data_IF_379755192918
#
_entry.id   IF_379755192918
#
_cell.length_a   1.000
_cell.length_b   1.000
_cell.length_c   1.000
_cell.angle_alpha   90.00
_cell.angle_beta   90.00
_cell.angle_gamma   90.00
#
_symmetry.space_group_name_H-M   'P 1'
#
loop_
_entity.id
_entity.type
_entity.pdbx_description
1 polymer ?
#
# COMPACT_ATOMS: atom_id res chain seq x y z
N UNK A 1 15.91 -3.99 -25.97
CA UNK A 1 15.20 -3.83 -25.44
C UNK A 1 15.38 -4.09 -23.75
N UNK A 2 15.80 -2.72 -23.04
CA UNK A 2 16.03 -3.40 -21.55
C UNK A 2 14.74 -3.92 -21.20
N UNK A 3 15.18 -4.91 -20.38
CA UNK A 3 14.07 -5.78 -19.45
C UNK A 3 13.79 -4.46 -18.31
N UNK A 4 12.70 -4.35 -18.07
CA UNK A 4 12.40 -3.32 -16.80
C UNK A 4 12.66 -4.24 -15.49
N UNK A 5 14.03 -3.64 -14.52
CA UNK A 5 14.62 -3.92 -13.07
C UNK A 5 12.32 -4.53 -12.64
N UNK A 6 12.86 -5.61 -11.84
CA UNK A 6 10.98 -6.39 -11.14
C UNK A 6 11.19 -5.07 -10.36
N UNK A 7 9.88 -4.39 -10.10
CA UNK A 7 9.32 -3.49 -8.95
C UNK A 7 8.94 -4.32 -7.94
N UNK A 8 9.20 -4.06 -6.44
CA UNK A 8 8.43 -4.66 -5.50
C UNK A 8 7.65 -3.38 -4.49
N UNK A 9 6.27 -4.15 -4.76
CA UNK A 9 4.81 -3.35 -4.10
C UNK A 9 4.49 -3.90 -2.86
N UNK A 10 4.67 -3.19 -1.79
CA UNK A 10 4.27 -3.17 -0.62
C UNK A 10 2.63 -2.37 -0.80
N UNK A 11 1.40 -3.53 -0.57
CA UNK A 11 0.04 -3.06 -0.46
C UNK A 11 -0.62 -2.95 0.86
N UNK A 12 -1.23 -2.01 1.49
CA UNK A 12 -1.32 -2.25 2.89
C UNK A 12 -2.99 -1.29 2.77
N UNK A 13 -3.81 -2.19 3.86
CA UNK A 13 -4.87 -1.76 4.34
C UNK A 13 -4.83 -1.13 5.72
N UNK A 14 -4.61 -0.08 6.02
CA UNK A 14 -4.71 -0.05 7.35
C UNK A 14 -5.89 0.18 8.59
N UNK A 15 -5.71 -0.49 9.59
CA UNK A 15 -5.82 -0.81 10.28
C UNK A 15 -5.79 -0.69 12.10
N UNK A 16 -6.30 -0.22 12.69
CA UNK A 16 -6.02 -0.77 14.51
C UNK A 16 -5.68 -1.52 15.01
N UNK A 17 -6.43 -2.59 14.90
CA UNK A 17 -6.65 -3.77 15.35
C UNK A 17 -6.15 -4.80 14.66
N UNK A 18 -6.35 -4.75 13.30
CA UNK A 18 -6.00 -5.72 11.92
C UNK A 18 -4.82 -4.46 10.91
N UNK A 19 -4.13 -4.54 10.56
CA UNK A 19 -3.67 -3.96 9.23
C UNK A 19 -2.91 -5.09 8.34
N UNK A 20 -4.33 -5.35 7.11
CA UNK A 20 -3.46 -5.93 6.23
C UNK A 20 -2.50 -5.90 5.30
N UNK A 21 -1.97 -6.64 4.84
CA UNK A 21 -0.34 -6.56 3.60
C UNK A 21 -0.55 -7.36 2.96
N UNK A 22 0.40 -7.19 1.63
CA UNK A 22 0.84 -7.70 0.32
C UNK A 22 1.86 -7.36 -0.30
N UNK A 23 2.96 -8.14 -0.52
CA UNK A 23 4.34 -7.95 -1.26
C UNK A 23 4.01 -8.53 -2.05
N UNK A 24 3.75 -7.86 -3.53
CA UNK A 24 3.68 -8.27 -5.10
C UNK A 24 5.07 -7.44 -5.60
N UNK A 25 5.47 -8.59 -6.69
CA UNK A 25 6.54 -8.34 -7.79
C UNK A 25 5.64 -8.20 -8.97
N UNK A 26 6.07 -7.09 -9.20
CA UNK A 26 5.70 -7.43 -11.05
C UNK A 26 6.96 -7.14 -12.00
N UNK A 27 6.77 -8.00 -12.53
CA UNK A 27 8.50 -8.00 -13.43
C UNK A 27 8.30 -7.97 -15.18
N UNK A 28 8.81 -7.53 -15.73
CA UNK A 28 9.40 -6.46 -16.85
C UNK A 28 8.33 -7.11 -18.31
N UNK A 29 7.18 -8.20 -18.13
CA UNK A 29 6.12 -8.47 -19.08
C UNK A 29 4.75 -8.43 -17.98
N UNK A 30 4.48 -7.94 -17.24
CA UNK A 30 3.62 -7.34 -16.49
C UNK A 30 3.00 -8.94 -15.67
N UNK A 31 4.23 -9.66 -15.36
CA UNK A 31 3.88 -10.47 -14.70
C UNK A 31 4.21 -10.21 -13.27
N UNK A 32 3.10 -10.90 -12.76
CA UNK A 32 2.43 -10.53 -11.28
C UNK A 32 2.72 -11.56 -10.29
N UNK A 33 3.58 -11.51 -9.09
CA UNK A 33 3.71 -12.45 -8.81
C UNK A 33 3.96 -11.93 -6.73
N UNK A 34 3.26 -13.06 -5.85
CA UNK A 34 2.72 -13.03 -4.62
C UNK A 34 3.89 -13.49 -4.19
N UNK A 35 4.97 -12.03 -3.56
CA UNK A 35 6.05 -13.07 -2.40
C UNK A 35 5.70 -13.21 -1.05
N UNK A 36 4.92 -12.73 -0.52
CA UNK A 36 4.12 -12.42 0.69
C UNK A 36 2.95 -12.29 1.09
N UNK A 37 1.85 -11.90 1.92
CA UNK A 37 0.91 -11.37 2.06
C UNK A 37 0.52 -11.92 3.95
N UNK A 38 -0.13 -10.74 4.86
CA UNK A 38 -0.38 -11.45 5.78
C UNK A 38 -1.33 -10.35 6.81
N UNK A 39 -0.94 -9.78 8.02
CA UNK A 39 -1.51 -8.82 8.87
C UNK A 39 -0.65 -8.88 9.69
N UNK A 40 -0.54 -7.30 9.68
CA UNK A 40 -0.16 -6.94 11.91
C UNK A 40 -1.33 -6.84 12.52
N UNK A 41 -1.01 -7.32 13.52
CA UNK A 41 -1.55 -7.81 14.98
C UNK A 41 -1.40 -6.58 15.94
N UNK A 42 -2.33 -5.96 16.47
CA UNK A 42 -2.28 -5.17 17.71
C UNK A 42 -3.34 -5.72 18.73
N UNK A 43 -3.22 -5.25 20.25
CA UNK A 43 -4.05 -5.45 21.31
C UNK A 43 -4.74 -4.60 21.31
N UNK A 44 -5.80 -4.46 21.32
CA UNK A 44 -7.26 -3.56 21.59
C UNK A 44 -7.04 -3.12 22.89
N UNK A 45 -6.55 -3.89 24.26
CA UNK A 45 -6.33 -3.51 25.63
C UNK A 45 -5.14 -2.09 25.55
N UNK A 46 -4.33 -2.77 25.08
CA UNK A 46 -3.16 -1.58 24.89
C UNK A 46 -3.55 -0.32 24.40
N UNK A 47 -2.79 0.30 25.01
CA UNK A 47 -2.46 2.13 24.61
C UNK A 47 -2.34 2.23 23.16
N UNK A 48 -3.25 3.21 22.77
CA UNK A 48 -3.17 3.76 21.18
C UNK A 48 -1.17 3.91 20.70
N UNK A 49 -0.84 4.67 21.76
CA UNK A 49 0.87 4.85 21.26
C UNK A 49 1.73 3.47 20.68
N UNK A 50 1.37 2.75 22.17
CA UNK A 50 2.10 0.86 21.50
C UNK A 50 1.40 0.67 20.41
N UNK A 51 -0.24 0.55 20.16
CA UNK A 51 -0.91 -0.10 19.01
C UNK A 51 0.03 0.43 17.85
N UNK A 52 0.15 2.01 18.54
CA UNK A 52 0.87 2.75 16.71
C UNK A 52 2.45 2.31 16.81
N UNK A 53 3.10 1.98 17.54
CA UNK A 53 4.67 1.60 17.57
C UNK A 53 4.42 0.07 16.68
N UNK A 54 3.47 -1.09 17.74
CA UNK A 54 3.66 -2.38 16.67
C UNK A 54 3.05 -2.30 15.13
N UNK A 55 2.54 -1.07 14.86
CA UNK A 55 1.77 -1.15 13.51
C UNK A 55 3.40 -0.59 12.30
N UNK A 56 4.00 0.25 12.94
CA UNK A 56 5.12 1.09 12.58
C UNK A 56 6.22 0.04 12.27
N UNK A 57 6.90 -0.40 13.11
CA UNK A 57 7.62 -1.73 13.30
C UNK A 57 7.04 -3.35 12.47
N UNK A 58 6.05 -3.34 12.41
CA UNK A 58 6.00 -4.37 11.67
C UNK A 58 5.80 -4.20 9.94
N UNK A 59 5.44 -3.24 9.96
CA UNK A 59 5.58 -1.96 8.50
C UNK A 59 7.25 -2.14 8.52
N UNK A 60 8.17 -1.32 9.08
CA UNK A 60 9.34 -1.21 9.12
C UNK A 60 10.20 -2.33 8.62
N UNK A 61 10.24 -3.79 9.65
CA UNK A 61 10.43 -5.13 9.44
C UNK A 61 9.81 -5.48 8.10
N UNK A 62 8.99 -5.63 7.54
CA UNK A 62 8.18 -5.82 5.92
C UNK A 62 9.16 -5.07 4.69
N UNK A 63 9.56 -3.83 4.73
CA UNK A 63 10.21 -2.77 3.99
C UNK A 63 11.48 -3.69 4.42
N UNK A 64 12.14 -3.76 5.54
CA UNK A 64 13.64 -4.13 5.52
C UNK A 64 13.99 -5.72 4.63
N UNK A 65 12.91 -6.48 5.35
CA UNK A 65 12.99 -7.77 4.60
C UNK A 65 12.54 -7.98 2.87
N UNK A 66 11.71 -7.06 2.55
CA UNK A 66 11.34 -7.19 0.79
C UNK A 66 11.68 -6.31 0.22
N UNK A 67 12.75 -4.83 0.94
CA UNK A 67 12.98 -3.36 0.71
C UNK A 67 11.94 -3.24 -1.48
N UNK A 68 10.69 -3.09 -0.43
CA UNK A 68 9.89 -2.31 -1.71
C UNK A 68 10.23 -1.30 -2.08
N UNK A 69 9.90 -0.71 -3.44
CA UNK A 69 10.32 0.42 -3.95
C UNK A 69 9.17 1.25 -3.86
N UNK A 70 7.61 0.69 -3.96
CA UNK A 70 6.72 1.50 -3.63
C UNK A 70 5.97 1.10 -3.00
N UNK A 71 5.28 1.95 -2.06
CA UNK A 71 4.16 1.50 -0.95
C UNK A 71 2.40 1.70 -1.82
N UNK A 72 1.69 0.96 -2.00
CA UNK A 72 -0.02 1.10 -2.20
C UNK A 72 -0.68 1.40 -1.01
N UNK A 73 -1.03 2.23 -0.48
CA UNK A 73 -2.04 2.32 0.72
C UNK A 73 -3.24 2.97 0.23
N UNK A 74 -3.99 1.79 1.06
CA UNK A 74 -5.83 2.15 1.12
C UNK A 74 -6.42 3.56 1.55
N UNK A 75 -6.81 4.73 1.48
CA UNK A 75 -7.10 5.54 1.43
C UNK A 75 -8.62 5.74 2.80
N UNK A 76 -8.59 6.28 3.36
CA UNK A 76 -9.47 5.93 4.61
C UNK A 76 -10.71 7.45 4.26
N UNK A 77 -11.92 6.62 3.77
CA UNK A 77 -13.13 7.11 3.40
C UNK A 77 -13.51 7.24 5.10
N UNK A 78 -14.36 8.27 5.21
CA UNK A 78 -15.30 9.13 6.07
C UNK A 78 -16.12 7.83 6.86
N UNK A 79 -15.61 7.31 8.01
CA UNK A 79 -16.62 6.65 8.97
C UNK A 79 -17.33 7.24 9.52
N UNK A 80 -18.72 6.34 9.37
CA UNK A 80 -19.78 7.22 10.49
C UNK A 80 -19.30 7.82 11.48
N UNK A 81 -18.38 7.20 12.07
CA UNK A 81 -17.73 7.48 13.56
C UNK A 81 -16.69 8.13 14.04
N UNK A 82 -16.64 9.66 13.51
CA UNK A 82 -15.24 10.59 13.47
C UNK A 82 -14.31 10.03 14.50
N UNK A 83 -14.28 9.51 15.72
CA UNK A 83 -13.61 8.87 16.45
C UNK A 83 -12.75 7.88 16.00
N UNK A 84 -13.47 6.64 15.37
CA UNK A 84 -13.10 5.56 14.67
C UNK A 84 -12.01 6.16 13.43
N UNK A 85 -12.86 7.27 12.65
CA UNK A 85 -11.92 8.19 11.49
C UNK A 85 -10.76 8.56 11.96
N UNK A 86 -9.97 9.59 13.32
CA UNK A 86 -9.04 10.11 13.61
C UNK A 86 -8.02 8.76 14.04
N UNK A 87 -8.67 7.82 14.71
CA UNK A 87 -7.97 6.62 15.22
C UNK A 87 -7.49 6.29 13.94
N UNK A 88 -8.15 5.54 13.05
CA UNK A 88 -7.42 4.97 11.77
C UNK A 88 -6.54 5.97 11.38
N UNK A 89 -6.81 7.17 11.24
CA UNK A 89 -5.95 8.24 10.65
C UNK A 89 -4.55 8.10 11.10
N UNK A 90 -4.44 8.05 12.66
CA UNK A 90 -3.02 7.36 13.11
C UNK A 90 -2.44 7.06 12.49
N UNK A 91 -3.09 5.08 12.27
CA UNK A 91 -2.51 4.08 11.87
C UNK A 91 -1.93 4.40 10.79
N UNK A 92 -2.99 4.77 9.70
CA UNK A 92 -2.80 4.90 8.54
C UNK A 92 -1.39 6.19 8.55
N UNK A 93 -1.03 7.48 9.18
CA UNK A 93 0.29 8.09 9.62
C UNK A 93 1.20 7.52 9.88
N UNK A 94 1.12 6.68 10.58
CA UNK A 94 2.50 5.59 11.00
C UNK A 94 3.29 4.53 9.59
N UNK A 95 1.65 4.54 9.10
CA UNK A 95 2.49 3.51 8.01
C UNK A 95 2.87 4.22 6.70
N UNK A 96 2.73 5.68 6.62
CA UNK A 96 2.96 6.80 5.55
C UNK A 96 4.46 7.09 5.82
N UNK A 97 4.62 7.62 7.50
CA UNK A 97 5.56 7.92 8.27
C UNK A 97 6.64 6.63 7.71
N UNK A 98 6.69 5.23 7.71
CA UNK A 98 7.48 4.12 7.78
C UNK A 98 7.85 4.11 5.86
N UNK A 99 7.03 4.18 5.06
CA UNK A 99 6.98 4.30 3.89
C UNK A 99 8.24 5.39 3.13
N UNK A 100 7.87 6.55 4.24
CA UNK A 100 8.24 8.17 3.73
C UNK A 100 10.18 8.19 4.52
N UNK A 101 10.26 7.47 5.19
CA UNK A 101 11.78 7.40 5.33
C UNK A 101 12.48 6.14 5.12
N UNK A 102 11.84 5.11 4.33
CA UNK A 102 12.67 3.97 3.50
C UNK A 102 12.58 4.79 2.19
N UNK A 103 12.38 5.95 2.20
CA UNK A 103 12.25 6.95 0.60
C UNK A 103 11.25 5.91 -0.54
N UNK A 104 10.38 5.15 -0.27
CA UNK A 104 9.68 4.68 -1.04
C UNK A 104 8.43 5.69 -2.01
N UNK A 105 8.39 4.93 -3.11
CA UNK A 105 7.05 6.18 -4.15
C UNK A 105 5.76 5.35 -3.08
N UNK A 106 4.96 6.99 -2.68
CA UNK A 106 3.74 6.07 -2.06
C UNK A 106 2.58 6.66 -3.11
N UNK A 107 1.74 5.37 -2.85
CA UNK A 107 0.48 5.75 -3.90
C UNK A 107 -0.94 5.68 -2.69
N UNK A 108 -1.82 6.08 -3.19
CA UNK A 108 -3.08 6.03 -2.07
C UNK A 108 -4.14 6.51 -2.90
N UNK A 109 -4.54 5.38 -2.35
CA UNK A 109 -5.86 4.66 -3.36
C UNK A 109 -7.27 4.66 -2.52
N UNK A 110 -8.88 5.43 -3.25
CA UNK A 110 -9.64 4.96 -2.61
C UNK A 110 -10.35 3.74 -2.28
N UNK A 111 -10.97 3.17 -1.93
CA UNK A 111 -11.41 1.57 -1.86
C UNK A 111 -12.64 1.28 -2.96
N UNK A 112 -13.08 2.65 -3.37
CA UNK A 112 -13.95 2.30 -4.98
C UNK A 112 -12.21 2.30 -6.12
N UNK A 113 -11.45 2.29 -6.06
CA UNK A 113 -10.49 2.58 -6.90
C UNK A 113 -10.06 1.11 -7.02
N UNK A 114 -9.68 0.72 -6.00
CA UNK A 114 -8.85 -0.35 -5.71
C UNK A 114 -9.87 -1.77 -6.36
N UNK A 115 -11.33 -1.34 -5.69
CA UNK A 115 -12.22 -2.54 -6.30
C UNK A 115 -12.26 -2.26 -8.02
N UNK A 116 -12.45 -1.48 -8.89
CA UNK A 116 -12.23 -0.65 -10.10
C UNK A 116 -10.96 -1.62 -10.59
N UNK A 117 -9.84 -1.02 -10.06
CA UNK A 117 -8.86 -1.58 -10.72
C UNK A 117 -8.60 -3.12 -10.63
N UNK A 118 -8.94 -4.30 -9.28
CA UNK A 118 -9.13 -5.22 -9.31
C UNK A 118 -9.81 -6.37 -9.53
N UNK A 119 -11.39 -5.68 -9.83
CA UNK A 119 -12.70 -6.30 -9.65
C UNK A 119 -13.29 -5.82 -10.67
N UNK A 120 -12.65 -4.57 -11.44
CA UNK A 120 -13.48 -3.99 -13.15
C UNK A 120 -14.54 -2.90 -12.34
N UNK A 121 -14.92 -2.94 -11.33
CA UNK A 121 -15.86 -1.98 -10.90
C UNK A 121 -15.64 -1.38 -9.81
N UNK A 122 -15.83 -0.59 -9.58
CA UNK A 122 -15.73 0.11 -7.95
C UNK A 122 -17.37 -0.30 -6.57
N UNK A 123 -18.41 -0.55 -7.15
CA UNK A 123 -19.26 -1.97 -6.57
C UNK A 123 -18.92 -3.29 -6.11
N UNK A 124 -17.61 -3.79 -6.81
CA UNK A 124 -17.29 -5.17 -6.15
C UNK A 124 -17.45 -5.29 -4.44
N UNK A 125 -18.03 -6.42 -4.14
CA UNK A 125 -18.46 -7.02 -3.35
C UNK A 125 -16.94 -7.55 -2.78
N UNK A 126 -16.33 -7.70 -1.59
CA UNK A 126 -15.32 -8.03 -1.11
C UNK A 126 -15.15 -10.01 -1.51
N UNK A 127 -15.90 -10.65 -1.42
CA UNK A 127 -16.15 -11.56 -2.27
C UNK A 127 -14.94 -11.35 -3.74
N UNK A 128 -15.85 -10.69 -4.04
CA UNK A 128 -15.21 -10.82 -6.18
C UNK A 128 -13.99 -10.51 -5.74
N UNK A 129 -13.60 -9.08 -4.86
CA UNK A 129 -11.82 -8.60 -4.90
C UNK A 129 -10.86 -10.03 -4.49
N UNK A 130 -11.55 -10.66 -3.75
CA UNK A 130 -10.72 -11.94 -2.99
C UNK A 130 -10.71 -12.93 -4.62
N UNK A 131 -11.72 -12.89 -5.09
CA UNK A 131 -11.69 -13.72 -6.17
C UNK A 131 -11.09 -13.35 -7.13
N UNK A 132 -10.94 -12.13 -7.58
CA UNK A 132 -9.96 -11.58 -8.63
C UNK A 132 -8.66 -11.57 -8.62
N UNK A 133 -8.22 -11.44 -7.03
CA UNK A 133 -6.82 -11.47 -6.22
C UNK A 133 -6.58 -12.63 -6.66
N UNK A 134 -6.90 -13.69 -6.33
CA UNK A 134 -6.72 -14.87 -6.17
C UNK A 134 -6.65 -14.99 -7.93
N UNK A 135 -7.79 -15.13 -9.12
CA UNK A 135 -7.22 -15.34 -10.30
C UNK A 135 -6.06 -14.28 -11.02
N UNK A 136 -5.60 -12.98 -10.45
CA UNK A 136 -5.15 -12.21 -11.30
C UNK A 136 -3.33 -12.94 -10.88
N UNK A 137 -3.21 -13.15 -9.40
CA UNK A 137 -1.96 -14.02 -8.94
C UNK A 137 -1.86 -15.54 -9.34
N UNK A 138 -2.95 -16.27 -9.99
CA UNK A 138 -2.99 -17.75 -10.00
C UNK A 138 -3.00 -18.39 -8.85
N UNK A 139 -3.28 -18.01 -7.95
CA UNK A 139 -3.04 -18.83 -6.41
C UNK A 139 -3.85 -19.71 -6.28
N UNK A 140 -3.64 -20.87 -5.71
CA UNK A 140 -4.66 -22.02 -5.87
C UNK A 140 -5.93 -22.00 -4.74
N UNK A 141 -5.46 -20.66 -3.61
CA UNK A 141 -7.08 -20.38 -2.75
C UNK A 141 -6.45 -18.93 -2.49
N UNK A 142 -7.89 -18.19 -2.37
CA UNK A 142 -7.47 -16.91 -1.78
C UNK A 142 -6.21 -16.54 -0.56
N UNK A 143 -5.63 -15.50 -0.50
CA UNK A 143 -5.07 -14.94 0.54
C UNK A 143 -6.10 -15.29 1.95
N UNK A 144 -5.28 -15.34 3.65
CA UNK A 144 -5.86 -15.52 4.45
C UNK A 144 -5.11 -14.80 5.43
N UNK A 145 -5.88 -13.98 6.79
CA UNK A 145 -7.00 -13.95 6.70
C UNK A 145 -7.40 -12.95 5.51
N UNK A 146 -9.04 -13.09 5.73
CA UNK A 146 -9.55 -11.68 4.46
C UNK A 146 -8.79 -10.34 3.82
N UNK A 147 -8.25 -9.80 5.53
CA UNK A 147 -7.32 -8.54 5.55
C UNK A 147 -6.49 -8.19 4.74
N UNK A 148 -5.58 -10.16 4.77
CA UNK A 148 -4.33 -9.97 4.10
C UNK A 148 -5.01 -9.53 2.52
N UNK A 149 -5.77 -10.31 1.72
CA UNK A 149 -6.15 -9.88 0.56
C UNK A 149 -6.50 -8.75 -0.16
N UNK A 150 -6.98 -7.95 1.12
CA UNK A 150 -7.32 -6.58 0.67
C UNK A 150 -5.88 -5.66 0.71
N UNK A 151 -5.06 -6.06 1.86
CA UNK A 151 -3.41 -5.26 1.35
C UNK A 151 -3.16 -5.92 0.04
N UNK A 152 -3.51 -7.11 -0.38
CA UNK A 152 -2.88 -7.47 -1.82
C UNK A 152 -3.79 -7.13 -2.64
N UNK A 153 -4.76 -6.25 -2.72
CA UNK A 153 -5.87 -5.70 -3.61
C UNK A 153 -5.13 -4.48 -4.08
N UNK A 154 -4.69 -3.59 -3.00
CA UNK A 154 -3.65 -2.48 -2.87
C UNK A 154 -2.57 -2.48 -3.79
N UNK A 155 -2.14 -3.72 -3.18
CA UNK A 155 -0.63 -3.65 -4.28
C UNK A 155 -0.73 -4.24 -6.10
N UNK A 156 -1.71 -4.80 -5.71
CA UNK A 156 -2.43 -4.96 -7.39
C UNK A 156 -2.98 -3.61 -8.12
N UNK A 157 -3.78 -2.71 -7.45
CA UNK A 157 -4.10 -1.65 -7.99
C UNK A 157 -2.89 -0.79 -9.02
N UNK A 158 -1.48 -0.95 -8.16
CA UNK A 158 -0.38 0.02 -8.49
C UNK A 158 0.21 -0.80 -9.72
N UNK A 159 0.14 -2.20 -8.94
CA UNK A 159 0.52 -2.85 -10.29
C UNK A 159 0.09 -3.08 -11.67
N UNK A 160 -1.36 -2.71 -11.74
CA UNK A 160 -2.31 -3.27 -13.26
C UNK A 160 -2.55 -1.80 -13.80
N UNK A 161 -1.77 -0.97 -12.76
CA UNK A 161 -2.43 0.87 -13.37
C UNK A 161 -1.29 0.64 -15.07
N UNK A 162 -1.79 1.00 -15.97
CA UNK A 162 -1.41 1.85 -16.51
C UNK A 162 0.65 2.40 -16.77
N UNK A 163 1.25 1.90 -17.52
CA UNK A 163 2.52 2.61 -17.33
C UNK A 163 2.44 4.28 -17.58
N UNK A 164 2.00 5.14 -17.17
CA UNK A 164 2.47 6.65 -17.51
C UNK A 164 3.87 6.53 -17.57
N UNK A 165 4.02 7.41 -19.38
CA UNK A 165 5.44 7.72 -19.71
C UNK A 165 6.12 8.84 -18.08
N UNK A 166 7.50 8.41 -17.52
CA UNK A 166 7.68 9.00 -16.37
C UNK A 166 8.15 10.10 -17.33
N UNK A 167 7.52 11.08 -16.37
CA UNK A 167 7.71 12.50 -17.09
C UNK A 167 8.44 13.05 -15.68
N UNK A 168 9.96 13.09 -16.21
CA UNK A 168 10.85 13.84 -15.44
C UNK A 168 10.63 14.66 -14.53
N UNK A 169 10.64 14.93 -13.31
CA UNK A 169 10.41 16.13 -12.51
C UNK A 169 10.85 16.95 -13.11
N UNK A 170 10.25 18.06 -13.55
CA UNK A 170 10.55 19.68 -13.63
C UNK A 170 11.58 20.24 -12.57
N UNK A 171 12.86 20.06 -13.02
CA UNK A 171 13.81 20.30 -11.70
C UNK A 171 13.51 21.56 -11.51
N UNK A 172 13.57 21.45 -9.77
CA UNK A 172 13.17 22.68 -9.14
C UNK A 172 13.75 23.31 -9.76
N UNK A 173 14.55 24.93 -10.60
CA UNK A 173 14.93 26.05 -10.83
C UNK A 173 15.75 26.43 -9.25
N UNK A 174 16.77 26.19 -9.21
CA UNK A 174 17.26 26.82 -7.78
C UNK A 174 17.38 28.30 -7.92
N UNK A 175 15.95 28.68 -7.54
CA UNK A 175 15.85 30.31 -6.99
C UNK A 175 15.91 30.28 -5.29
N UNK A 176 16.79 30.31 -5.08
CA UNK A 176 18.18 30.98 -3.86
C UNK A 176 19.06 30.75 -3.69
N UNK A 177 19.99 31.97 -4.57
CA UNK A 177 21.04 32.37 -4.40
C UNK A 177 21.45 33.77 -4.74
N UNK A 178 20.70 34.50 -4.24
CA UNK A 178 20.96 36.05 -4.66
C UNK A 178 20.45 36.67 -3.50
N UNK A 179 20.38 36.84 -1.99
CA UNK A 179 20.07 37.19 -1.06
C UNK A 179 21.26 37.09 0.24
N UNK A 180 22.65 37.44 -0.24
CA UNK A 180 23.49 38.01 0.80
C UNK A 180 24.55 38.46 0.23
N UNK A 181 24.26 39.78 0.21
CA UNK A 181 25.15 41.07 -0.77
C UNK A 181 24.87 42.27 -0.11
N UNK A 182 24.47 42.68 0.56
CA UNK A 182 23.89 44.73 0.84
C UNK A 182 23.91 44.49 2.44
#
# INVERSE_FOLDING_TARGET
>A
MRESEPTVVLGIDPGTAVTGYGIVRKDGHNALVLIECGVIRTKPSDALAHRLSDIHDGVAELIRRHKPTVLAIEDIFYARNVRTTVVLGHARGVILLAGAQAGMDIHEYPPSEIKKAVAGTGAATKLQVQFMVTRLLRLKSAPQPTDAADGVAAALTWALAPELPKIEPIRRLAVMETRRQH
#
